data_IF_972798860943
#
_entry.id   IF_972798860943
#
_cell.length_a   1.000
_cell.length_b   1.000
_cell.length_c   1.000
_cell.angle_alpha   90.00
_cell.angle_beta   90.00
_cell.angle_gamma   90.00
#
_symmetry.space_group_name_H-M   'P 1'
#
loop_
_entity.id
_entity.type
_entity.pdbx_description
1 polymer ?
#
# COMPACT_ATOMS: atom_id res chain seq x y z
N UNK A 1 -2.26 11.90 -9.88
CA UNK A 1 -1.39 10.85 -10.33
C UNK A 1 -0.79 10.22 -9.74
N UNK A 2 -0.66 8.70 -9.54
CA UNK A 2 0.36 7.89 -8.45
C UNK A 2 1.75 8.16 -9.19
N UNK A 3 2.46 8.45 -7.95
CA UNK A 3 4.17 8.26 -8.40
C UNK A 3 4.69 6.94 -8.13
N UNK A 4 5.58 6.34 -8.48
CA UNK A 4 6.12 4.80 -8.91
C UNK A 4 7.10 5.04 -9.32
N UNK A 5 7.99 3.42 -8.92
CA UNK A 5 9.29 3.20 -9.55
C UNK A 5 8.87 2.07 -10.35
N UNK A 6 9.19 1.43 -11.64
CA UNK A 6 9.23 0.18 -12.25
C UNK A 6 10.28 -0.48 -12.85
N UNK A 7 10.72 -1.74 -12.45
CA UNK A 7 11.35 -2.55 -13.38
C UNK A 7 11.01 -3.25 -13.99
N UNK A 8 11.24 -3.55 -15.62
CA UNK A 8 10.47 -3.72 -16.74
C UNK A 8 11.48 -4.18 -17.61
N UNK A 9 11.30 -5.88 -17.79
CA UNK A 9 12.19 -6.00 -19.15
C UNK A 9 11.95 -5.95 -20.72
N UNK A 10 12.83 -5.70 -21.33
CA UNK A 10 12.76 -5.07 -22.64
C UNK A 10 11.19 -5.57 -23.39
N UNK A 11 11.35 -7.21 -23.57
CA UNK A 11 10.36 -7.81 -24.39
C UNK A 11 8.98 -8.09 -23.09
N UNK A 12 7.42 -8.02 -24.18
CA UNK A 12 6.45 -8.34 -22.88
C UNK A 12 6.66 -9.65 -23.69
N UNK A 13 6.39 -10.49 -22.23
CA UNK A 13 6.37 -12.02 -22.21
C UNK A 13 4.93 -12.36 -21.26
N UNK A 14 3.95 -13.40 -21.80
CA UNK A 14 2.71 -13.66 -21.13
C UNK A 14 3.20 -14.53 -20.10
N UNK A 15 4.31 -15.40 -20.12
CA UNK A 15 4.40 -15.93 -19.04
C UNK A 15 5.43 -15.29 -17.90
N UNK A 16 5.93 -14.39 -18.25
CA UNK A 16 6.19 -13.50 -17.28
C UNK A 16 5.00 -12.52 -16.21
N UNK A 17 5.02 -12.57 -14.89
CA UNK A 17 4.30 -12.44 -14.12
C UNK A 17 4.64 -10.49 -13.91
N UNK A 18 3.74 -9.52 -13.69
CA UNK A 18 4.10 -8.36 -13.37
C UNK A 18 3.36 -8.38 -11.90
N UNK A 19 4.00 -7.82 -10.34
CA UNK A 19 4.14 -7.81 -9.62
C UNK A 19 4.30 -6.34 -8.68
N UNK A 20 2.44 -6.46 -8.63
CA UNK A 20 2.74 -4.97 -7.53
C UNK A 20 2.69 -5.40 -6.20
N UNK A 21 3.47 -4.09 -5.66
CA UNK A 21 3.74 -4.27 -4.30
C UNK A 21 2.85 -2.99 -3.54
N UNK A 22 2.17 -3.67 -2.73
CA UNK A 22 1.43 -2.85 -1.87
C UNK A 22 2.05 -2.52 -0.41
N UNK A 23 2.50 -0.88 -0.29
CA UNK A 23 2.92 -0.70 0.40
C UNK A 23 2.08 -0.80 2.13
N UNK A 24 3.13 -1.28 3.08
CA UNK A 24 2.74 -1.02 4.55
C UNK A 24 1.68 0.80 4.87
N UNK A 25 1.55 0.95 6.06
CA UNK A 25 0.57 2.48 6.19
C UNK A 25 1.99 3.65 6.12
N UNK A 26 1.88 4.31 5.59
CA UNK A 26 2.77 5.58 5.36
C UNK A 26 4.06 5.08 5.10
N UNK A 27 4.37 4.11 4.52
CA UNK A 27 5.45 3.70 4.26
C UNK A 27 5.80 3.49 2.46
N UNK A 28 7.16 4.88 2.12
CA UNK A 28 7.39 5.05 0.90
C UNK A 28 7.61 3.46 -0.15
N UNK A 29 7.05 3.67 -1.24
CA UNK A 29 7.00 2.41 -1.79
C UNK A 29 9.22 1.98 -1.93
N UNK A 30 9.91 3.25 -2.08
CA UNK A 30 11.08 2.89 -2.04
C UNK A 30 12.07 2.39 -0.89
N UNK A 31 11.03 2.29 0.12
CA UNK A 31 11.20 0.99 1.29
C UNK A 31 11.27 -0.71 0.43
N UNK A 32 11.34 -1.21 -0.62
CA UNK A 32 10.52 -2.65 -0.98
C UNK A 32 11.87 -2.44 -2.35
N UNK A 33 12.36 -1.31 -2.89
CA UNK A 33 13.20 -1.31 -4.29
C UNK A 33 14.39 -2.44 -4.01
N UNK A 34 14.97 -3.15 -3.01
CA UNK A 34 15.88 -3.90 -2.92
C UNK A 34 14.91 -5.86 -3.10
N UNK A 35 13.80 -5.36 -2.73
CA UNK A 35 13.14 -6.42 -3.18
C UNK A 35 12.46 -6.33 -4.37
N UNK A 36 12.02 -5.37 -5.11
CA UNK A 36 11.86 -5.29 -6.59
C UNK A 36 13.21 -6.04 -7.42
N UNK A 37 14.19 -5.24 -6.98
CA UNK A 37 15.62 -5.74 -7.44
C UNK A 37 15.47 -7.09 -7.67
N UNK A 38 15.19 -7.92 -6.49
CA UNK A 38 15.24 -9.38 -6.43
C UNK A 38 14.72 -9.88 -6.97
N UNK A 39 13.11 -9.66 -6.73
CA UNK A 39 11.95 -9.99 -7.72
C UNK A 39 12.37 -10.22 -9.50
N UNK A 40 13.26 -8.58 -9.81
CA UNK A 40 13.27 -8.86 -11.22
C UNK A 40 14.45 -9.71 -11.63
N UNK A 41 15.30 -9.68 -10.88
CA UNK A 41 16.27 -10.97 -11.00
C UNK A 41 16.19 -11.83 -11.53
N UNK A 42 14.72 -12.35 -10.99
CA UNK A 42 14.08 -13.50 -11.29
C UNK A 42 13.11 -13.99 -11.93
N UNK A 43 13.27 -12.76 -12.85
CA UNK A 43 12.42 -12.81 -14.29
C UNK A 43 11.01 -12.27 -14.13
N UNK A 44 10.62 -11.62 -13.20
CA UNK A 44 9.47 -10.80 -12.95
C UNK A 44 9.57 -9.17 -13.45
N UNK A 45 8.31 -8.86 -13.93
CA UNK A 45 8.52 -7.43 -13.63
C UNK A 45 7.60 -6.80 -12.32
N UNK A 46 7.97 -5.84 -11.89
CA UNK A 46 7.87 -5.36 -11.15
C UNK A 46 7.08 -3.56 -10.68
N UNK A 47 5.83 -3.67 -10.12
CA UNK A 47 5.59 -1.83 -9.89
C UNK A 47 5.62 -1.81 -8.86
N UNK A 48 6.15 -0.68 -8.16
CA UNK A 48 5.96 0.09 -6.78
C UNK A 48 5.42 1.36 -7.58
N UNK A 49 4.35 1.48 -6.16
CA UNK A 49 3.59 3.41 -5.92
C UNK A 49 3.26 3.61 -4.84
N UNK A 50 3.72 4.63 -4.37
CA UNK A 50 3.39 5.64 -3.40
C UNK A 50 1.90 5.58 -3.37
N UNK A 51 1.10 5.50 -2.28
CA UNK A 51 -0.87 5.83 -1.72
C UNK A 51 -0.58 7.33 -2.09
N UNK A 52 -1.87 8.02 -2.67
CA UNK A 52 -2.07 9.49 -2.74
C UNK A 52 -1.89 10.03 -0.96
N UNK A 53 -1.08 10.75 -1.03
CA UNK A 53 -0.24 11.48 0.22
C UNK A 53 1.00 11.14 0.29
N UNK A 54 1.08 10.07 0.12
CA UNK A 54 2.82 9.29 0.47
C UNK A 54 3.42 9.71 -0.65
N UNK A 55 4.92 9.79 -0.15
CA UNK A 55 5.97 10.25 -0.48
C UNK A 55 6.29 10.91 -2.27
N UNK A 56 5.98 9.73 -3.20
CA UNK A 56 5.90 11.02 -4.88
C UNK A 56 4.88 10.89 -5.33
N UNK A 57 3.76 10.47 -4.34
CA UNK A 57 1.88 10.80 -4.58
C UNK A 57 1.54 11.50 -3.61
N UNK A 58 2.76 12.21 -3.33
CA UNK A 58 1.71 13.35 -2.07
C UNK A 58 2.27 14.80 -3.19
N UNK A 59 1.00 15.75 -2.97
CA UNK A 59 1.14 16.66 -3.76
C UNK A 59 0.51 18.11 -2.74
N UNK A 60 1.38 19.23 -2.54
CA UNK A 60 0.61 19.97 -1.78
C UNK A 60 1.00 19.34 -0.43
N UNK A 61 -0.07 20.19 0.40
CA UNK A 61 -0.14 20.45 2.38
C UNK A 61 -0.76 19.41 2.44
N UNK A 62 -0.80 18.01 3.37
CA UNK A 62 -1.70 17.12 3.89
C UNK A 62 -2.50 17.90 5.01
N UNK A 63 -2.15 19.39 5.11
CA UNK A 63 -3.52 19.60 6.17
C UNK A 63 -4.76 19.58 5.43
N UNK A 64 -5.87 18.91 5.61
CA UNK A 64 -6.73 19.46 5.17
C UNK A 64 -6.89 18.31 4.03
N UNK A 65 -5.91 17.07 3.30
CA UNK A 65 -6.04 16.51 2.54
C UNK A 65 -7.21 15.40 3.04
N UNK A 66 -7.88 14.94 2.17
CA UNK A 66 -9.03 13.89 2.66
C UNK A 66 -8.24 12.53 1.69
N UNK A 67 -7.76 11.43 2.47
CA UNK A 67 -7.16 9.72 2.16
C UNK A 67 -7.79 8.85 3.42
N UNK A 68 -8.32 8.10 2.62
CA UNK A 68 -8.39 7.21 3.72
C UNK A 68 -7.87 5.81 3.66
N UNK A 69 -7.94 4.93 4.49
CA UNK A 69 -7.35 3.77 3.87
C UNK A 69 -8.23 2.84 3.09
N UNK A 70 -9.74 2.84 3.18
CA UNK A 70 -10.11 2.56 2.24
C UNK A 70 -10.10 3.21 0.55
N UNK A 71 -10.11 4.54 0.34
CA UNK A 71 -9.23 5.19 -0.73
C UNK A 71 -8.06 4.46 -1.01
N UNK A 72 -6.98 4.16 -0.40
CA UNK A 72 -5.97 3.98 -0.83
C UNK A 72 -6.05 2.13 -1.27
N UNK A 73 -7.47 1.97 -1.49
CA UNK A 73 -7.54 0.52 -1.75
C UNK A 73 -8.08 0.23 -3.00
N UNK A 74 -9.57 0.64 -2.80
CA UNK A 74 -10.75 1.38 -3.74
C UNK A 74 -10.18 1.93 -4.53
N UNK A 75 -9.48 2.85 -4.68
CA UNK A 75 -9.43 3.98 -5.57
C UNK A 75 -7.60 3.97 -6.26
N UNK A 76 -6.58 3.47 -5.24
CA UNK A 76 -4.86 3.97 -5.62
C UNK A 76 -4.63 2.89 -6.48
N UNK A 77 -4.91 1.60 -5.21
CA UNK A 77 -4.39 0.02 -5.80
C UNK A 77 -5.15 -0.57 -7.01
N UNK A 78 -6.94 0.12 -6.68
CA UNK A 78 -7.93 -0.37 -8.55
C UNK A 78 -7.01 0.55 -9.51
N UNK A 79 -6.19 1.63 -9.57
CA UNK A 79 -5.79 2.02 -10.51
C UNK A 79 -4.18 1.80 -11.27
N UNK A 80 -3.49 1.08 -10.31
CA UNK A 80 -2.60 0.25 -10.11
C UNK A 80 -2.88 -1.11 -10.93
N UNK A 81 -4.41 -1.65 -10.57
CA UNK A 81 -4.43 -3.16 -11.55
C UNK A 81 -4.49 -2.54 -12.86
N UNK A 82 -5.22 -1.46 -12.94
CA UNK A 82 -5.83 -1.08 -14.78
C UNK A 82 -4.28 -0.91 -14.92
N UNK A 83 -3.69 -0.22 -14.81
CA UNK A 83 -2.69 -0.24 -15.26
C UNK A 83 -1.63 -1.08 -16.00
N UNK A 84 -1.47 -2.24 -14.44
CA UNK A 84 -1.30 -3.57 -15.11
C UNK A 84 -1.31 -3.93 -16.34
N UNK A 85 -3.06 -4.17 -16.59
CA UNK A 85 -3.84 -4.79 -17.25
C UNK A 85 -3.94 -3.76 -18.51
N UNK A 86 -3.24 -2.35 -18.27
CA UNK A 86 -3.20 -1.74 -19.42
C UNK A 86 -1.77 -1.91 -20.34
N UNK A 87 -0.99 -2.02 -19.51
CA UNK A 87 0.75 -1.62 -19.92
C UNK A 87 1.49 -2.84 -20.25
N UNK A 88 1.00 -3.93 -19.17
CA UNK A 88 1.73 -5.45 -19.68
C UNK A 88 0.29 -6.64 -19.99
N UNK A 89 0.04 -6.14 -21.51
CA UNK A 89 -1.12 -6.92 -21.99
C UNK A 89 -0.34 -8.65 -21.91
N UNK A 90 -1.44 -9.32 -21.60
CA UNK A 90 -1.18 -10.70 -21.34
C UNK A 90 -0.53 -11.46 -19.97
N UNK A 91 0.00 -10.50 -19.46
CA UNK A 91 1.30 -11.26 -18.55
C UNK A 91 0.17 -11.36 -17.47
N UNK A 92 0.64 -12.40 -16.35
CA UNK A 92 -0.10 -12.59 -14.86
C UNK A 92 0.09 -11.02 -14.27
N UNK A 93 -1.15 -11.12 -13.17
CA UNK A 93 -0.87 -9.78 -12.25
C UNK A 93 -0.13 -10.61 -10.80
N UNK A 94 0.92 -10.78 -10.22
CA UNK A 94 0.71 -11.14 -9.02
C UNK A 94 0.54 -10.13 -7.84
N UNK A 95 0.82 -10.36 -7.01
CA UNK A 95 0.52 -8.82 -5.66
C UNK A 95 1.78 -9.08 -4.06
N UNK A 96 2.22 -8.47 -3.78
CA UNK A 96 2.74 -8.38 -2.51
C UNK A 96 1.88 -7.36 -1.63
N UNK A 97 1.17 -7.66 -0.69
CA UNK A 97 0.99 -7.08 0.28
C UNK A 97 1.85 -6.79 1.61
N UNK A 98 2.46 -5.57 2.30
CA UNK A 98 2.72 -5.57 3.54
C UNK A 98 1.81 -4.93 4.11
N UNK A 99 1.30 -5.62 5.96
CA UNK A 99 0.52 -4.92 6.63
C UNK A 99 -0.79 -4.13 5.98
N UNK A 100 -1.03 -3.23 6.35
CA UNK A 100 -2.22 -2.84 5.26
C UNK A 100 -2.50 -2.59 3.82
N UNK A 101 -1.44 -2.98 3.35
CA UNK A 101 -1.26 -3.83 1.90
C UNK A 101 -1.88 -4.70 1.28
N UNK A 102 -1.82 -5.69 2.44
CA UNK A 102 -2.70 -6.89 2.32
C UNK A 102 -3.84 -6.98 2.77
N UNK A 103 -4.61 -5.67 2.87
CA UNK A 103 -5.82 -5.65 3.48
C UNK A 103 -6.20 -4.56 1.85
N UNK A 104 -5.27 -4.10 1.21
CA UNK A 104 -5.73 -3.00 0.37
C UNK A 104 -6.01 -3.89 -0.96
N UNK A 105 -5.53 -5.10 -1.00
CA UNK A 105 -5.25 -6.01 -2.15
C UNK A 105 -6.51 -6.44 -2.13
N UNK A 106 -7.20 -6.64 -1.58
CA UNK A 106 -9.20 -6.80 -1.32
C UNK A 106 -9.73 -5.40 -1.74
N UNK A 107 -9.66 -4.61 -1.98
CA UNK A 107 -10.76 -3.38 -1.46
C UNK A 107 -10.70 -2.86 -3.64
N UNK A 108 -9.35 -3.26 -4.27
CA UNK A 108 -9.73 -3.01 -5.33
C UNK A 108 -11.18 -4.01 -6.40
N UNK A 109 -11.66 -3.13 -7.01
CA UNK A 109 -12.72 -4.03 -8.27
C UNK A 109 -12.78 -4.93 -8.96
N UNK A 110 -11.03 -4.40 -9.45
CA UNK A 110 -10.26 -5.19 -10.40
C UNK A 110 -9.61 -6.41 -9.62
N UNK A 111 -10.09 -6.80 -8.60
CA UNK A 111 -9.47 -7.49 -7.69
C UNK A 111 -9.09 -9.07 -8.17
N UNK A 112 -10.48 -9.65 -9.13
CA UNK A 112 -10.36 -10.66 -9.14
C UNK A 112 -9.34 -10.72 -10.83
N UNK A 113 -8.60 -10.22 -10.58
CA UNK A 113 -7.57 -10.04 -12.13
C UNK A 113 -6.31 -10.40 -11.89
N UNK A 114 -6.03 -10.69 -10.00
CA UNK A 114 -4.88 -10.79 -9.35
C UNK A 114 -4.50 -13.00 -9.50
N UNK A 115 -3.64 -12.99 -9.72
CA UNK A 115 -3.57 -14.73 -9.83
C UNK A 115 -3.03 -14.73 -8.49
N UNK A 116 -1.99 -14.47 -8.23
CA UNK A 116 -1.03 -14.72 -6.58
C UNK A 116 -1.21 -13.52 -5.84
N UNK A 117 -1.38 -13.87 -4.67
CA UNK A 117 -1.43 -12.60 -3.47
C UNK A 117 -0.32 -13.17 -2.32
N UNK A 118 0.66 -12.57 -1.67
CA UNK A 118 1.65 -12.96 -0.58
C UNK A 118 1.58 -11.52 -0.09
N UNK A 119 1.12 -12.11 1.28
CA UNK A 119 0.88 -11.28 2.37
C UNK A 119 1.84 -11.33 3.33
N UNK A 120 2.06 -10.19 3.71
CA UNK A 120 3.74 -9.98 4.80
C UNK A 120 2.67 -8.84 6.23
N UNK A 121 3.03 -9.70 7.39
CA UNK A 121 2.22 -8.95 8.16
C UNK A 121 0.63 -8.36 8.48
N UNK A 122 0.17 -8.65 7.09
CA UNK A 122 -1.35 -8.32 6.88
C UNK A 122 -2.88 -9.11 7.80
N UNK A 123 -2.68 -8.30 8.79
CA UNK A 123 -3.58 -8.64 9.95
C UNK A 123 -4.94 -8.10 10.37
N UNK A 124 -5.75 -8.71 10.56
CA UNK A 124 -6.66 -7.72 11.29
C UNK A 124 -6.61 -7.01 12.53
N UNK A 125 -6.94 -6.13 12.07
CA UNK A 125 -6.01 -5.37 13.38
C UNK A 125 -7.89 -4.69 14.54
N UNK A 126 -8.28 -5.62 14.56
CA UNK A 126 -9.40 -5.32 16.18
C UNK A 126 -8.67 -5.26 17.45
N UNK A 127 -9.46 -4.58 18.16
CA UNK A 127 -8.71 -3.95 19.51
C UNK A 127 -9.33 -5.18 20.58
N UNK A 128 -9.80 -5.88 20.33
CA UNK A 128 -10.12 -6.96 21.32
C UNK A 128 -9.11 -8.19 21.49
N UNK A 129 -8.64 -8.21 20.20
CA UNK A 129 -7.15 -9.25 19.73
C UNK A 129 -5.87 -9.04 20.36
N UNK A 130 -5.35 -7.89 20.82
CA UNK A 130 -4.96 -7.46 21.65
C UNK A 130 -4.76 -8.01 23.17
N UNK A 131 -3.13 -8.15 24.12
CA UNK A 131 -3.26 -8.69 25.14
C UNK A 131 -4.60 -7.72 25.65
N UNK A 132 -4.89 -8.63 27.24
CA UNK A 132 -5.88 -7.60 27.83
C UNK A 132 -5.47 -6.62 28.92
N UNK A 133 -4.46 -6.55 29.12
CA UNK A 133 -3.89 -5.19 29.71
C UNK A 133 -3.62 -4.02 28.67
N UNK A 134 -3.63 -4.73 27.20
CA UNK A 134 -3.59 -3.43 26.20
C UNK A 134 -4.47 -3.08 25.35
N UNK A 135 -5.88 -3.82 25.34
CA UNK A 135 -7.22 -3.66 24.48
C UNK A 135 -7.49 -1.92 25.14
N UNK A 136 -7.68 -1.50 26.00
CA UNK A 136 -8.55 -0.44 26.74
C UNK A 136 -7.14 0.60 25.62
N UNK A 137 -5.94 1.03 26.08
CA UNK A 137 -4.97 1.98 25.97
C UNK A 137 -5.21 1.72 24.35
N UNK A 138 -5.05 0.37 23.85
CA UNK A 138 -5.07 0.55 22.00
C UNK A 138 -6.83 1.13 21.69
N UNK A 139 -7.34 0.85 22.20
CA UNK A 139 -8.87 1.60 21.78
C UNK A 139 -8.67 2.84 21.95
N UNK A 140 -8.28 3.34 22.81
CA UNK A 140 -8.60 5.04 23.38
C UNK A 140 -7.59 5.27 22.57
N UNK A 141 -6.25 4.67 22.17
CA UNK A 141 -5.18 5.07 21.41
C UNK A 141 -5.59 5.32 19.54
N UNK A 142 -6.65 4.26 19.13
CA UNK A 142 -6.97 4.08 17.48
C UNK A 142 -8.17 4.94 17.36
N UNK A 143 -8.76 5.46 18.92
CA UNK A 143 -10.10 5.93 18.47
C UNK A 143 -10.57 7.23 19.19
N UNK A 144 -9.34 7.69 20.10
CA UNK A 144 -9.74 9.06 20.88
C UNK A 144 -8.14 10.00 20.60
N UNK A 145 -6.65 9.47 20.73
CA UNK A 145 -5.77 10.27 20.67
C UNK A 145 -5.60 10.04 18.99
N UNK A 146 -5.67 9.50 18.00
CA UNK A 146 -5.44 9.58 16.73
C UNK A 146 -6.45 10.32 15.81
N UNK A 147 -7.66 10.22 16.40
CA UNK A 147 -8.55 11.39 15.69
C UNK A 147 -8.59 12.72 16.17
N UNK A 148 -8.15 12.67 17.46
CA UNK A 148 -7.95 14.34 18.15
C UNK A 148 -7.01 15.06 17.37
N UNK A 149 -5.51 14.55 17.14
CA UNK A 149 -4.56 14.76 17.32
C UNK A 149 -4.54 15.10 15.49
N UNK A 150 -5.16 14.22 14.58
CA UNK A 150 -5.38 14.33 13.21
C UNK A 150 -6.55 16.05 13.04
N UNK A 151 -7.66 16.11 13.76
CA UNK A 151 -8.52 17.12 13.87
C UNK A 151 -7.22 18.72 13.81
N UNK A 152 -6.54 18.51 14.93
CA UNK A 152 -6.20 19.38 15.51
C UNK A 152 -4.90 19.90 15.08
N UNK A 153 -4.04 18.98 14.27
CA UNK A 153 -3.20 19.19 13.49
C UNK A 153 -3.52 19.27 11.78
N UNK A 154 -4.77 18.57 11.84
CA UNK A 154 -5.49 18.79 10.24
C UNK A 154 -4.74 17.17 9.50
N UNK A 155 -3.98 16.67 10.01
CA UNK A 155 -3.44 15.86 9.33
C UNK A 155 -2.92 14.71 10.77
N UNK A 156 -2.54 13.53 10.74
CA UNK A 156 -1.86 12.71 11.47
C UNK A 156 -0.38 13.12 11.03
N UNK A 157 0.50 13.65 12.77
CA UNK A 157 1.54 13.91 12.39
C UNK A 157 2.54 12.44 13.18
N UNK A 158 2.47 11.52 12.69
CA UNK A 158 3.04 10.19 13.13
C UNK A 158 4.31 10.26 12.91
N UNK A 159 4.82 10.51 12.24
CA UNK A 159 6.82 11.00 12.08
C UNK A 159 7.09 11.79 13.38
N UNK A 160 6.40 12.84 13.68
CA UNK A 160 6.72 13.67 14.69
C UNK A 160 6.60 12.81 16.33
N UNK A 161 5.59 11.59 15.90
CA UNK A 161 5.31 10.84 17.40
C UNK A 161 5.99 9.71 17.65
N UNK A 162 6.76 9.38 16.35
CA UNK A 162 7.66 7.57 16.24
C UNK A 162 7.05 6.93 16.12
N UNK A 163 5.41 7.32 15.42
CA UNK A 163 4.32 5.97 14.86
C UNK A 163 4.41 5.72 13.56
N UNK A 164 5.04 6.23 12.64
CA UNK A 164 5.37 6.09 11.46
C UNK A 164 6.38 6.79 10.48
N UNK A 165 7.15 6.20 9.60
CA UNK A 165 8.09 6.55 9.15
C UNK A 165 8.18 8.48 8.38
#
# INVERSE_FOLDING_TARGET
MLGGIEWRHGAGDPTRAVVIINAATSVRCTYYSRFAEYLFSHGLDVMLFDYRGIGVSRAGSLRGFQASWSDWGALDFEALLQRAQREYPGQPVDVVGHSFGGCAAGLGASGAVIRNLVTVGAQFAHWRDYAADQRWPMLAKWHGVMPLLTRVCGYFPGKRLGWLE
#
